data_IF_843931763340
#
_entry.id   IF_843931763340
#
_cell.length_a   1.000
_cell.length_b   1.000
_cell.length_c   1.000
_cell.angle_alpha   90.00
_cell.angle_beta   90.00
_cell.angle_gamma   90.00
#
_symmetry.space_group_name_H-M   'P 1'
#
loop_
_entity.id
_entity.type
_entity.pdbx_description
1 polymer ?
#
# COMPACT_ATOMS: atom_id res chain seq x y z
N UNK A 1 26.82 -12.71 -14.17
CA UNK A 1 26.62 -11.72 -13.94
C UNK A 1 27.19 -10.30 -14.40
N UNK A 2 26.91 -9.93 -15.63
CA UNK A 2 27.37 -9.04 -16.26
C UNK A 2 27.54 -7.32 -15.69
N UNK A 3 28.26 -6.98 -15.68
CA UNK A 3 28.80 -5.57 -15.57
C UNK A 3 27.29 -4.43 -16.07
N UNK A 4 26.64 -4.86 -17.27
CA UNK A 4 25.22 -4.44 -17.63
C UNK A 4 23.85 -4.49 -16.52
N UNK A 5 24.32 -5.64 -15.99
CA UNK A 5 23.03 -5.74 -14.47
C UNK A 5 22.96 -5.16 -13.63
N UNK A 6 23.94 -4.51 -13.33
CA UNK A 6 24.88 -3.76 -11.99
C UNK A 6 24.33 -2.55 -12.60
N UNK A 7 24.23 -1.73 -13.68
CA UNK A 7 23.78 -0.44 -14.22
C UNK A 7 22.16 -0.38 -14.48
N UNK A 8 21.68 -1.36 -14.64
CA UNK A 8 20.15 -2.08 -14.25
C UNK A 8 19.51 -1.52 -12.78
N UNK A 9 20.37 -2.25 -12.13
CA UNK A 9 19.85 -2.05 -10.44
C UNK A 9 20.33 -1.05 -10.20
N UNK A 10 21.31 -0.17 -10.36
CA UNK A 10 21.93 1.16 -10.12
C UNK A 10 20.18 2.30 -10.20
N UNK A 11 19.16 2.26 -10.78
CA UNK A 11 17.99 2.54 -10.51
C UNK A 11 17.66 2.81 -9.32
N UNK A 12 17.01 3.50 -8.72
CA UNK A 12 16.31 3.86 -7.52
C UNK A 12 15.47 2.30 -7.66
N UNK A 13 15.21 1.30 -6.93
CA UNK A 13 14.57 0.29 -7.00
C UNK A 13 13.13 0.85 -6.37
N UNK A 14 12.33 1.29 -7.44
CA UNK A 14 10.98 0.94 -6.87
C UNK A 14 10.39 -0.43 -6.84
N UNK A 15 9.62 -0.79 -5.73
CA UNK A 15 9.12 -2.15 -5.60
C UNK A 15 7.36 -2.07 -6.62
N UNK A 16 7.24 -2.93 -7.41
CA UNK A 16 5.89 -3.32 -8.29
C UNK A 16 5.10 -4.12 -7.03
N UNK A 17 5.28 -4.50 -6.30
CA UNK A 17 4.43 -5.57 -5.29
C UNK A 17 3.10 -4.94 -5.55
N UNK A 18 2.67 -3.56 -5.47
CA UNK A 18 1.44 -3.19 -5.24
C UNK A 18 1.00 -2.29 -6.41
N UNK A 19 1.26 -2.43 -7.28
CA UNK A 19 1.26 -1.33 -8.50
C UNK A 19 -0.14 -1.52 -9.68
N UNK A 20 -0.04 -2.83 -9.84
CA UNK A 20 -1.55 -3.44 -10.30
C UNK A 20 -3.03 -3.79 -9.13
N UNK A 21 -2.48 -2.93 -7.48
CA UNK A 21 -3.13 -2.70 -6.74
C UNK A 21 -4.27 -1.57 -6.41
N UNK A 22 -5.99 -1.42 -6.89
CA UNK A 22 -6.24 -0.80 -6.53
C UNK A 22 -6.22 0.46 -5.44
N UNK A 23 -6.35 1.69 -5.05
CA UNK A 23 -6.28 2.59 -4.48
C UNK A 23 -6.70 2.44 -2.89
N UNK A 24 -5.42 2.35 -2.11
CA UNK A 24 -5.52 1.62 -0.47
C UNK A 24 -5.93 2.84 0.09
N UNK A 25 -6.62 2.85 1.38
CA UNK A 25 -6.70 3.58 2.67
C UNK A 25 -6.41 3.16 3.59
N UNK A 26 -5.45 3.15 4.54
CA UNK A 26 -4.92 3.14 5.59
C UNK A 26 -5.67 3.77 7.01
N UNK A 27 -6.10 3.31 7.63
CA UNK A 27 -7.20 3.65 8.90
C UNK A 27 -6.00 4.58 9.72
N UNK A 28 -6.57 5.45 10.43
CA UNK A 28 -5.87 6.14 11.23
C UNK A 28 -5.13 5.72 12.80
N UNK A 29 -5.95 4.75 13.35
CA UNK A 29 -5.73 4.15 14.17
C UNK A 29 -5.50 2.47 13.79
N UNK A 30 -4.33 2.60 12.58
CA UNK A 30 -3.65 1.67 12.73
C UNK A 30 -2.54 1.24 13.32
N UNK A 31 -2.00 0.09 13.19
CA UNK A 31 -0.93 -0.25 14.22
C UNK A 31 -0.13 -1.43 13.27
N UNK A 32 1.05 -1.47 12.87
CA UNK A 32 2.02 -0.03 12.99
C UNK A 32 1.24 1.29 12.65
N UNK A 33 2.14 2.08 12.65
CA UNK A 33 1.61 3.51 12.86
C UNK A 33 1.45 3.74 11.46
N UNK A 34 0.26 4.85 10.27
CA UNK A 34 -0.23 5.18 9.27
C UNK A 34 0.72 5.67 8.62
N UNK A 35 1.75 6.31 8.80
CA UNK A 35 2.84 7.02 8.15
C UNK A 35 3.71 5.74 7.75
N UNK A 36 4.47 4.81 8.47
CA UNK A 36 4.78 3.79 8.72
C UNK A 36 4.35 3.03 7.60
N UNK A 37 3.14 2.34 7.12
CA UNK A 37 2.21 1.77 6.47
C UNK A 37 2.31 2.46 4.81
N UNK A 38 2.23 3.81 5.14
CA UNK A 38 2.34 4.46 3.78
C UNK A 38 3.32 4.46 3.08
N UNK A 39 4.76 4.67 4.02
CA UNK A 39 5.70 4.94 3.41
C UNK A 39 6.37 3.40 2.49
N UNK A 40 5.69 2.20 3.33
CA UNK A 40 5.96 0.84 2.69
C UNK A 40 5.54 1.33 1.48
N UNK A 41 4.21 1.12 1.25
CA UNK A 41 3.08 0.84 0.22
C UNK A 41 3.57 1.79 -1.14
N UNK A 42 3.62 2.87 -0.69
CA UNK A 42 4.70 3.69 -1.62
C UNK A 42 5.67 3.36 -2.26
N UNK A 43 6.78 2.89 -1.42
CA UNK A 43 8.22 2.00 -1.67
C UNK A 43 7.51 0.71 -2.79
N UNK A 44 6.63 0.19 -2.20
CA UNK A 44 6.09 -0.81 -3.12
C UNK A 44 5.16 -0.63 -4.47
N UNK A 45 5.32 0.24 -4.74
CA UNK A 45 4.29 1.04 -5.67
C UNK A 45 3.03 0.82 -5.90
N UNK A 46 2.81 1.23 -4.81
CA UNK A 46 0.77 1.20 -4.73
C UNK A 46 0.54 2.23 -4.57
N UNK A 47 -0.45 3.20 -4.32
CA UNK A 47 -1.28 3.80 -4.43
C UNK A 47 -2.68 4.15 -3.29
N UNK A 48 -2.05 5.68 -2.41
CA UNK A 48 -2.84 5.53 -1.72
C UNK A 48 -3.43 6.90 -1.12
N UNK A 49 -4.54 6.73 -0.84
CA UNK A 49 -6.10 7.89 -0.56
C UNK A 49 -6.30 8.56 1.17
N UNK A 50 -6.38 9.88 1.19
CA UNK A 50 -6.91 9.68 2.62
C UNK A 50 -7.80 9.69 2.49
N UNK A 51 -9.15 10.00 1.36
CA UNK A 51 -10.37 9.71 1.06
C UNK A 51 -10.92 7.94 0.99
N UNK A 52 -11.49 7.98 1.92
CA UNK A 52 -11.79 5.95 2.19
C UNK A 52 -13.01 6.03 0.73
N UNK A 53 -13.66 7.19 0.69
CA UNK A 53 -14.55 7.14 -0.98
C UNK A 53 -14.01 6.68 -1.90
N UNK A 54 -12.38 6.42 -2.54
CA UNK A 54 -11.95 6.60 -3.47
C UNK A 54 -11.10 5.25 -3.67
N UNK A 55 -11.47 4.64 -2.08
CA UNK A 55 -10.39 3.33 -2.25
C UNK A 55 -10.77 2.56 -2.17
N UNK A 56 -9.96 0.97 -3.64
CA UNK A 56 -10.72 -0.21 -3.66
C UNK A 56 -10.46 -1.19 -2.05
N UNK A 57 -9.30 -0.94 -1.59
CA UNK A 57 -8.83 -1.35 -0.09
C UNK A 57 -9.05 -0.19 1.19
N UNK A 58 -9.49 -1.22 1.97
CA UNK A 58 -8.98 -0.54 3.00
C UNK A 58 -8.81 -1.05 4.18
N UNK A 59 -7.33 -0.52 4.75
CA UNK A 59 -6.69 -1.11 5.79
C UNK A 59 -6.58 -0.92 7.01
N UNK A 60 -7.09 -1.75 8.63
CA UNK A 60 -6.73 -1.25 9.51
C UNK A 60 -8.20 -1.44 10.02
N UNK A 61 -8.38 -1.50 11.28
CA UNK A 61 -9.96 -1.16 12.30
C UNK A 61 -10.47 -0.21 11.04
N UNK A 62 -11.80 -0.75 11.15
CA UNK A 62 -13.07 -0.23 10.42
C UNK A 62 -14.23 -0.03 11.35
N UNK A 63 -14.31 1.27 11.87
CA UNK A 63 -15.43 1.26 12.75
C UNK A 63 -16.89 1.96 12.07
N UNK A 64 -16.89 1.71 10.85
CA UNK A 64 -18.10 2.16 10.01
C UNK A 64 -18.66 1.04 9.46
N UNK A 65 -19.60 1.81 8.61
CA UNK A 65 -20.39 0.83 7.55
C UNK A 65 -19.42 0.61 6.65
N UNK A 66 -19.30 -1.04 6.66
CA UNK A 66 -18.36 -1.36 5.01
C UNK A 66 -19.42 -1.36 3.94
N UNK A 67 -18.37 -0.99 3.13
CA UNK A 67 -18.89 -1.09 1.65
C UNK A 67 -18.55 -1.99 0.97
N UNK A 68 -19.71 -3.04 0.28
CA UNK A 68 -19.78 -4.43 -0.12
C UNK A 68 -18.82 -4.07 -1.35
N UNK A 69 -18.33 -3.23 -2.24
CA UNK A 69 -17.47 -2.62 -3.02
C UNK A 69 -16.13 -2.46 -2.58
N UNK A 70 -15.26 -2.46 -1.35
CA UNK A 70 -14.57 -2.05 -0.66
C UNK A 70 -13.62 -3.40 0.03
N UNK A 71 -12.94 -4.16 -0.11
CA UNK A 71 -12.13 -5.00 0.55
C UNK A 71 -11.79 -4.26 1.84
N UNK A 72 -11.96 -4.71 3.00
CA UNK A 72 -11.37 -4.59 4.07
C UNK A 72 -9.93 -5.91 4.61
N UNK A 73 -9.18 -5.46 5.15
CA UNK A 73 -7.89 -6.21 5.09
C UNK A 73 -7.31 -5.57 6.56
N UNK A 74 -6.17 -6.47 7.19
CA UNK A 74 -5.83 -5.97 8.17
C UNK A 74 -4.22 -5.42 7.78
N UNK A 75 -3.90 -4.74 8.85
CA UNK A 75 -2.50 -4.30 8.69
C UNK A 75 -1.50 -4.84 8.11
N UNK A 76 -1.22 -6.43 8.39
CA UNK A 76 -0.85 -7.46 8.53
C UNK A 76 -0.76 -8.14 7.15
N UNK A 77 -1.72 -7.74 6.21
CA UNK A 77 -1.79 -7.84 4.51
C UNK A 77 -0.43 -7.19 3.70
N UNK A 78 -0.46 -6.10 4.39
CA UNK A 78 0.99 -5.03 3.83
C UNK A 78 2.16 -6.10 4.27
N UNK A 79 2.04 -6.68 5.35
CA UNK A 79 3.86 -6.75 6.17
C UNK A 79 3.61 -8.34 5.79
#
# INVERSE_FOLDING_TARGET
LCRLERHLSAGQYQGTLFADQPVMFIAPASNPPRTKLWELVVLCGGQITRIPRQAGIFIGPSQGRRRATVKYLSETWIL
#
